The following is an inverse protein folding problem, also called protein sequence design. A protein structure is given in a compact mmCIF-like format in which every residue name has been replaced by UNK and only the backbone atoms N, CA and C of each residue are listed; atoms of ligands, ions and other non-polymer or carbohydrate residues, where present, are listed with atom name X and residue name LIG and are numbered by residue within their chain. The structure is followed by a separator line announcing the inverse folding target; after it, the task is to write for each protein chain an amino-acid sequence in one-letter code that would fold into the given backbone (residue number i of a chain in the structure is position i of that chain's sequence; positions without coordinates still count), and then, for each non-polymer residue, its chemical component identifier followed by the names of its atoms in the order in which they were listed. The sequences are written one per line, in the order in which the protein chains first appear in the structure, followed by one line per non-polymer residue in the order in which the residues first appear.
data_IF_283944002466
#
_entry.id   IF_283944002466
#
_cell.length_a   1.000
_cell.length_b   1.000
_cell.length_c   1.000
_cell.angle_alpha   90.00
_cell.angle_beta   90.00
_cell.angle_gamma   90.00
#
_symmetry.space_group_name_H-M   'P 1'
#
loop_
_entity.id
_entity.type
_entity.pdbx_description
1 polymer ?
#
# COMPACT_ATOMS: atom_id res chain seq x y z
N UNK A 1 -7.40 31.44 4.77
CA UNK A 1 -7.80 29.47 4.28
C UNK A 1 -6.97 29.16 4.57
N UNK A 2 -7.33 28.00 5.54
CA UNK A 2 -6.56 27.17 6.13
C UNK A 2 -5.99 26.19 5.49
N UNK A 3 -4.50 25.92 5.49
CA UNK A 3 -3.68 25.19 4.14
C UNK A 3 -4.31 23.88 4.15
N UNK A 4 -5.33 23.31 5.13
CA UNK A 4 -5.62 21.86 5.08
C UNK A 4 -6.75 21.66 4.13
N UNK A 5 -7.72 22.65 3.92
CA UNK A 5 -8.50 22.54 3.37
C UNK A 5 -8.38 22.29 1.71
N UNK A 6 -7.69 23.15 1.52
CA UNK A 6 -7.36 23.22 0.21
C UNK A 6 -6.72 21.59 -0.30
N UNK A 7 -5.46 20.69 0.35
CA UNK A 7 -5.50 19.78 -0.05
C UNK A 7 -6.37 18.40 -0.01
N UNK A 8 -7.11 18.48 1.03
CA UNK A 8 -7.83 17.56 1.58
C UNK A 8 -9.31 17.09 -0.09
N UNK A 9 -9.67 19.05 -0.41
CA UNK A 9 -10.85 18.96 -1.19
C UNK A 9 -9.75 18.23 -2.41
N UNK A 10 -9.02 18.86 -2.86
CA UNK A 10 -8.26 18.35 -4.07
C UNK A 10 -8.19 17.07 -4.23
N UNK A 11 -7.30 16.29 -3.19
CA UNK A 11 -7.61 15.14 -2.89
C UNK A 11 -8.78 14.28 -2.67
N UNK A 12 -10.22 14.59 -2.46
CA UNK A 12 -11.55 14.12 -2.60
C UNK A 12 -11.71 14.83 -4.05
N UNK A 13 -11.70 15.62 -4.61
CA UNK A 13 -11.93 15.71 -6.00
C UNK A 13 -11.07 14.62 -6.78
N UNK A 14 -9.95 14.67 -6.72
CA UNK A 14 -8.88 13.39 -7.49
C UNK A 14 -9.51 12.19 -7.74
N UNK A 15 -10.12 11.81 -5.95
CA UNK A 15 -11.03 10.71 -5.57
C UNK A 15 -12.16 10.52 -6.16
N UNK A 16 -13.07 11.54 -6.77
CA UNK A 16 -14.32 11.36 -7.25
C UNK A 16 -14.49 11.54 -8.41
N UNK A 17 -13.27 12.05 -9.24
CA UNK A 17 -12.88 12.29 -10.74
C UNK A 17 -12.50 10.71 -11.45
N UNK A 18 -11.52 10.04 -10.30
CA UNK A 18 -11.25 8.79 -11.03
C UNK A 18 -11.69 7.84 -10.73
N UNK A 19 -12.74 8.10 -9.34
CA UNK A 19 -13.27 6.37 -8.74
C UNK A 19 -13.42 5.02 -9.14
N UNK A 20 -13.81 5.54 -10.65
CA UNK A 20 -14.54 4.47 -11.29
C UNK A 20 -12.90 3.14 -11.63
N UNK A 21 -12.11 4.07 -11.91
CA UNK A 21 -10.79 3.58 -12.12
C UNK A 21 -9.67 2.77 -10.96
N UNK A 22 -10.02 3.92 -9.89
CA UNK A 22 -9.14 3.19 -8.68
C UNK A 22 -10.42 2.21 -8.17
N UNK A 23 -11.66 2.15 -8.35
CA UNK A 23 -12.78 0.94 -7.54
C UNK A 23 -12.39 -0.17 -8.54
N UNK A 24 -12.53 0.23 -10.00
CA UNK A 24 -12.08 -1.25 -11.05
C UNK A 24 -10.86 -1.89 -10.86
N UNK A 25 -9.90 -1.53 -10.60
CA UNK A 25 -8.16 -1.85 -10.21
C UNK A 25 -8.41 -2.40 -8.34
N UNK A 26 -8.61 -1.76 -7.40
CA UNK A 26 -8.93 -2.19 -6.78
C UNK A 26 -10.11 -3.52 -6.55
N UNK A 27 -11.08 -3.60 -7.31
CA UNK A 27 -12.07 -5.15 -7.22
C UNK A 27 -11.76 -5.59 -8.11
N UNK A 28 -11.60 -6.09 -9.12
CA UNK A 28 -10.52 -6.91 -9.90
C UNK A 28 -9.67 -7.62 -9.12
N UNK A 29 -8.66 -7.61 -8.42
CA UNK A 29 -8.03 -8.16 -7.84
C UNK A 29 -8.29 -8.69 -6.13
N UNK A 30 -8.96 -7.72 -5.67
CA UNK A 30 -9.78 -8.07 -4.64
C UNK A 30 -11.05 -9.29 -5.21
N UNK A 31 -11.57 -8.91 -6.02
CA UNK A 31 -12.70 -10.36 -6.64
C UNK A 31 -12.05 -11.37 -6.77
N UNK A 32 -11.06 -11.26 -7.40
CA UNK A 32 -9.24 -12.65 -7.59
C UNK A 32 -9.05 -13.33 -6.36
N UNK A 33 -8.74 -12.87 -5.41
CA UNK A 33 -8.56 -13.26 -4.08
C UNK A 33 -9.66 -13.69 -3.60
N UNK A 34 -10.98 -13.17 -3.70
CA UNK A 34 -12.03 -13.81 -2.92
C UNK A 34 -12.39 -15.36 -3.66
N UNK A 35 -12.52 -15.24 -4.72
CA UNK A 35 -12.89 -16.51 -5.78
C UNK A 35 -11.16 -17.77 -5.14
N UNK A 36 -10.44 -16.85 -5.48
CA UNK A 36 -9.14 -18.22 -4.77
C UNK A 36 -9.15 -18.77 -3.16
N UNK A 37 -9.75 -17.35 -2.54
CA UNK A 37 -10.36 -18.05 -0.81
C UNK A 37 -11.17 -19.01 -0.82
N UNK A 38 -12.46 -18.60 -1.77
CA UNK A 38 -13.57 -19.59 -2.05
C UNK A 38 -13.36 -20.78 -2.54
N UNK A 39 -12.25 -21.38 -3.42
CA UNK A 39 -12.17 -21.83 -3.75
C UNK A 39 -11.13 -23.15 -2.74
N UNK A 40 -10.30 -22.39 -2.04
CA UNK A 40 -9.27 -23.17 -0.92
C UNK A 40 -10.07 -23.83 -0.13
N UNK A 41 -11.38 -22.72 0.79
CA UNK A 41 -12.53 -23.17 1.28
C UNK A 41 -12.50 -24.71 0.92
N UNK A 42 -13.35 -24.65 -0.28
CA UNK A 42 -13.94 -26.03 -1.13
C UNK A 42 -13.59 -26.81 -1.07
N UNK A 43 -12.08 -27.20 -0.87
CA UNK A 43 -10.78 -28.31 -0.91
C UNK A 43 -11.16 -28.78 0.82
N UNK A 44 -11.55 -28.50 1.67
CA UNK A 44 -11.53 -28.93 2.95
C UNK A 44 -10.12 -29.57 3.65
N UNK A 45 -9.14 -28.86 2.83
CA UNK A 45 -7.56 -28.88 2.95
C UNK A 45 -6.89 -27.67 3.90
N UNK A 46 -6.36 -28.00 5.47
CA UNK A 46 -6.01 -27.06 5.68
C UNK A 46 -4.57 -26.13 5.04
N UNK A 47 -4.02 -27.01 4.01
CA UNK A 47 -2.87 -26.82 3.68
C UNK A 47 -3.39 -26.05 2.15
N UNK A 48 -4.46 -26.06 1.72
CA UNK A 48 -5.13 -24.94 0.82
C UNK A 48 -5.67 -23.62 0.82
N UNK A 49 -5.79 -23.91 2.44
CA UNK A 49 -5.98 -22.62 2.80
C UNK A 49 -5.00 -21.99 3.29
N UNK A 50 -3.96 -22.40 3.87
CA UNK A 50 -2.21 -21.33 4.37
C UNK A 50 -2.34 -20.81 3.06
N UNK A 51 -2.11 -21.83 1.97
CA UNK A 51 -1.85 -21.39 0.32
C UNK A 51 -2.78 -19.84 0.08
N UNK A 52 -3.73 -20.23 0.29
CA UNK A 52 -4.88 -18.77 0.21
C UNK A 52 -4.06 -17.75 0.78
N UNK A 53 -4.30 -18.21 1.84
CA UNK A 53 -4.15 -17.00 3.19
C UNK A 53 -2.42 -16.17 2.56
N UNK A 54 -1.54 -16.70 2.22
CA UNK A 54 -0.39 -16.52 1.90
C UNK A 54 -0.35 -15.31 0.44
N UNK A 55 -1.24 -15.86 -0.30
CA UNK A 55 -1.67 -15.34 -1.74
C UNK A 55 -2.61 -14.37 -1.31
N UNK A 56 -3.07 -14.13 -0.52
CA UNK A 56 -4.41 -12.99 0.29
C UNK A 56 -3.51 -11.85 0.46
N UNK A 57 -2.26 -11.97 0.95
CA UNK A 57 -1.60 -11.12 1.66
C UNK A 57 -0.39 -10.34 0.41
N UNK A 58 -0.21 -11.26 -0.31
CA UNK A 58 0.53 -10.49 -1.43
C UNK A 58 -0.65 -10.00 -2.00
N UNK A 59 -1.77 -10.12 -2.55
CA UNK A 59 -3.00 -9.57 -3.30
C UNK A 59 -3.23 -8.15 -2.49
N UNK A 60 -3.49 -7.82 -1.38
CA UNK A 60 -3.46 -6.81 -0.47
C UNK A 60 -2.16 -5.91 -0.75
N UNK A 61 -0.98 -6.71 -0.35
CA UNK A 61 -0.13 -5.63 -1.01
C UNK A 61 0.53 -4.95 -2.11
N UNK A 62 -0.43 -6.09 -3.19
CA UNK A 62 -0.28 -5.76 -4.95
C UNK A 62 -1.73 -4.19 -5.30
N UNK A 63 -2.84 -4.57 -4.47
CA UNK A 63 -3.59 -3.56 -4.45
C UNK A 63 -3.04 -2.44 -3.68
N UNK A 64 -1.72 -2.42 -2.91
CA UNK A 64 -1.82 -1.31 -2.28
C UNK A 64 -0.59 -0.40 -3.22
N UNK A 65 0.10 -1.20 -3.51
CA UNK A 65 1.18 -0.62 -4.75
C UNK A 65 0.28 -0.36 -5.91
N UNK A 66 -0.96 -0.69 -6.41
CA UNK A 66 -1.38 -0.57 -8.24
C UNK A 66 -2.31 1.09 -7.48
N UNK A 67 -2.88 1.04 -6.22
CA UNK A 67 -3.75 2.19 -5.72
C UNK A 67 -2.80 3.58 -5.76
N UNK A 68 -1.24 3.29 -5.11
CA UNK A 68 -0.33 4.28 -4.99
C UNK A 68 0.08 4.61 -6.36
N UNK A 69 0.35 3.92 -7.24
CA UNK A 69 1.17 4.28 -8.42
C UNK A 69 0.05 4.71 -9.08
N UNK A 70 -0.89 4.51 -9.72
CA UNK A 70 -2.47 4.91 -10.45
C UNK A 70 -2.84 6.15 -9.74
N UNK A 71 -2.86 6.72 -8.52
CA UNK A 71 -3.02 8.28 -7.88
C UNK A 71 -1.47 8.92 -8.26
N UNK A 72 -0.91 8.72 -8.16
CA UNK A 72 0.50 9.29 -8.79
C UNK A 72 0.48 9.53 -10.25
N UNK A 73 -0.13 8.53 -11.27
CA UNK A 73 0.03 8.24 -12.45
C UNK A 73 -1.11 9.73 -12.90
N UNK A 74 -2.06 9.68 -11.85
CA UNK A 74 -3.31 10.84 -12.12
C UNK A 74 -2.62 12.92 -11.81
N UNK A 75 -1.40 11.94 -10.74
CA UNK A 75 -0.71 13.85 -10.43
C UNK A 75 0.22 14.17 -10.79
N UNK A 76 0.52 13.25 -11.71
CA UNK A 76 1.69 13.61 -12.63
C UNK A 76 1.09 14.37 -14.37
N UNK A 77 0.07 14.00 -14.27
CA UNK A 77 -1.05 14.55 -15.32
C UNK A 77 -0.58 13.47 -16.56
N UNK A 78 -0.19 12.25 -16.19
CA UNK A 78 0.15 11.36 -17.32
C UNK A 78 -1.13 10.26 -17.87
N UNK A 79 -2.05 10.91 -18.22
CA UNK A 79 -3.24 10.07 -18.77
C UNK A 79 -2.42 9.18 -19.95
N UNK A 80 -1.19 8.04 -19.41
CA UNK A 80 -0.65 6.97 -20.50
C UNK A 80 -1.19 5.74 -19.44
N UNK A 81 -2.31 5.50 -19.70
CA UNK A 81 -3.06 4.54 -19.05
C UNK A 81 -3.25 2.79 -19.46
N UNK A 82 -1.89 2.64 -19.75
CA UNK A 82 -1.52 1.34 -19.91
C UNK A 82 -1.67 0.68 -19.03
N UNK A 83 -2.19 -0.46 -18.31
CA UNK A 83 -2.16 -1.38 -17.20
C UNK A 83 -0.82 -2.18 -17.41
N UNK A 84 -0.61 -2.24 -18.34
CA UNK A 84 1.04 -3.35 -18.15
C UNK A 84 2.48 -2.41 -18.25
N UNK A 85 1.94 -0.92 -18.34
CA UNK A 85 3.59 -0.41 -18.07
C UNK A 85 3.44 -0.01 -16.82
N UNK A 86 2.10 0.49 -16.24
CA UNK A 86 1.59 0.77 -14.66
C UNK A 86 1.95 -0.84 -13.82
N UNK A 87 1.63 -1.63 -14.30
CA UNK A 87 2.19 -3.05 -14.03
C UNK A 87 3.92 -3.42 -13.49
N UNK A 88 4.61 -3.11 -14.86
CA UNK A 88 5.69 -2.94 -15.34
C UNK A 88 7.04 -2.30 -14.29
N UNK A 89 6.28 -1.00 -13.96
CA UNK A 89 6.88 -0.37 -12.99
C UNK A 89 6.42 -0.19 -11.81
N UNK A 90 5.53 -0.56 -11.14
CA UNK A 90 5.44 -0.59 -10.01
C UNK A 90 6.16 -2.22 -9.67
N UNK A 91 5.77 -2.67 -10.40
CA UNK A 91 6.43 -4.84 -10.82
C UNK A 91 8.17 -4.07 -10.25
N UNK A 92 8.64 -3.56 -10.34
CA UNK A 92 10.32 -3.25 -10.49
C UNK A 92 10.30 -3.19 -8.74
N UNK A 93 9.66 -2.82 -7.98
CA UNK A 93 9.37 -1.97 -6.29
C UNK A 93 9.13 -3.57 -5.48
N UNK A 94 7.94 -4.02 -6.02
CA UNK A 94 6.97 -4.80 -5.51
C UNK A 94 7.69 -5.78 -4.39
N UNK A 95 9.29 -6.87 -5.06
CA UNK A 95 9.89 -6.83 -3.80
C UNK A 95 10.50 -6.07 -2.35
N UNK A 96 10.78 -5.07 -3.01
CA UNK A 96 10.94 -4.03 -1.63
C UNK A 96 10.04 -3.52 -0.82
N UNK A 97 9.02 -3.20 -1.65
CA UNK A 97 7.30 -3.08 -0.89
C UNK A 97 7.12 -4.16 0.21
N UNK A 98 6.65 -5.25 -0.51
CA UNK A 98 6.82 -6.77 -0.30
C UNK A 98 7.91 -6.97 1.79
N UNK A 99 8.80 -7.12 1.19
CA UNK A 99 9.44 -7.12 2.24
C UNK A 99 9.75 -5.79 3.42
N UNK A 100 9.22 -4.58 2.97
CA UNK A 100 8.68 -3.73 3.53
C UNK A 100 7.42 -3.60 4.68
N UNK A 101 6.53 -4.07 4.08
CA UNK A 101 5.46 -4.15 4.31
C UNK A 101 4.73 -5.21 5.62
N UNK A 102 6.00 -6.33 5.05
CA UNK A 102 5.86 -7.71 5.83
C UNK A 102 6.60 -6.95 7.24
N UNK A 103 7.71 -6.47 7.16
CA UNK A 103 8.54 -6.39 8.43
C UNK A 103 7.87 -5.12 8.98
N UNK A 104 7.00 -4.14 8.45
CA UNK A 104 6.29 -3.37 9.38
C UNK A 104 5.22 -3.74 9.93
N UNK A 105 4.41 -4.49 8.94
CA UNK A 105 3.53 -5.36 9.86
C UNK A 105 3.78 -6.14 11.05
N UNK A 106 5.03 -7.07 11.05
CA UNK A 106 5.48 -7.77 11.98
C UNK A 106 5.47 -7.26 13.29
N UNK A 107 6.13 -5.92 13.36
CA UNK A 107 7.00 -5.14 13.99
C UNK A 107 5.68 -4.47 14.59
N UNK A 108 4.70 -3.93 14.31
CA UNK A 108 3.49 -3.17 14.40
C UNK A 108 2.45 -4.48 15.16
N UNK A 109 2.21 -5.72 14.62
CA UNK A 109 1.53 -6.51 15.30
C UNK A 109 2.00 -6.61 16.78
N UNK A 110 3.18 -7.20 16.66
CA UNK A 110 3.90 -7.47 17.88
C UNK A 110 4.08 -6.16 19.10
N UNK A 111 4.24 -4.99 18.56
CA UNK A 111 4.10 -3.79 19.11
C UNK A 111 2.32 -3.89 19.98
N UNK A 112 1.28 -4.08 19.14
CA UNK A 112 -0.23 -3.73 19.36
C UNK A 112 -0.33 -4.91 20.21
N UNK A 113 0.42 -6.39 19.99
CA UNK A 113 0.12 -7.23 21.04
C UNK A 113 0.72 -7.24 22.73
N UNK A 114 1.96 -6.64 22.37
CA UNK A 114 2.49 -6.97 23.43
C UNK A 114 2.12 -5.43 24.34
N UNK A 115 1.63 -4.38 23.68
CA UNK A 115 1.55 -2.98 24.14
C UNK A 115 0.56 -2.16 23.52
N UNK A 116 -0.20 -1.90 23.70
CA UNK A 116 -1.03 -1.10 22.49
C UNK A 116 -0.53 0.46 22.04
N UNK A 117 0.30 0.94 22.84
CA UNK A 117 0.61 2.28 22.62
C UNK A 117 2.23 2.22 21.91
N UNK A 118 3.48 0.84 22.10
CA UNK A 118 4.25 0.99 21.01
C UNK A 118 3.85 0.65 19.65
N UNK A 119 2.42 -0.05 19.61
CA UNK A 119 2.26 0.06 18.28
C UNK A 119 1.66 0.72 17.76
N UNK A 120 0.85 1.54 17.76
CA UNK A 120 0.16 3.44 17.52
C UNK A 120 1.39 3.77 17.54
N UNK A 121 2.31 3.95 18.05
CA UNK A 121 4.02 4.86 17.76
C UNK A 121 4.43 4.28 16.37
N UNK A 122 4.72 3.11 16.22
CA UNK A 122 5.10 1.99 14.87
C UNK A 122 3.99 2.97 13.58
N UNK A 123 2.77 2.50 14.00
CA UNK A 123 1.89 3.15 12.96
C UNK A 123 2.16 4.66 12.25
N UNK A 124 2.42 4.98 13.49
CA UNK A 124 2.69 6.63 12.93
C UNK A 124 3.90 6.68 12.34
N UNK A 125 5.28 6.22 13.16
CA UNK A 125 6.25 5.97 12.12
C UNK A 125 6.22 5.71 10.89
N UNK A 126 5.64 4.51 10.07
CA UNK A 126 5.44 4.12 9.19
C UNK A 126 4.54 4.08 8.19
N UNK A 127 3.78 5.19 8.98
CA UNK A 127 2.31 5.31 7.71
C UNK A 127 3.20 5.64 6.26
N UNK A 128 4.16 6.51 5.74
CA UNK A 128 4.43 6.41 4.57
C UNK A 128 6.00 5.26 4.12
N UNK A 129 5.63 4.43 4.37
CA UNK A 129 7.03 3.38 3.81
C UNK A 129 6.30 3.17 2.77
N UNK A 130 5.37 2.72 2.06
CA UNK A 130 5.07 2.44 0.68
C UNK A 130 5.22 3.89 -0.44
N UNK A 131 4.62 4.66 0.03
CA UNK A 131 5.14 6.24 -0.65
C UNK A 131 6.58 6.42 -0.94
N UNK A 132 7.54 6.44 0.45
CA UNK A 132 8.99 6.36 0.22
C UNK A 132 9.61 5.71 -0.81
N UNK A 133 9.07 4.15 -0.88
CA UNK A 133 9.85 3.27 -1.76
C UNK A 133 9.86 3.30 -3.14
N UNK A 134 8.22 3.74 -3.74
CA UNK A 134 7.58 3.99 -4.86
C UNK A 134 8.23 5.41 -5.08
N UNK A 135 8.18 6.32 -4.84
CA UNK A 135 8.15 8.23 -5.28
C UNK A 135 10.64 8.51 -4.88
N UNK A 136 10.53 7.90 -3.79
CA UNK A 136 12.08 8.05 -3.75
C UNK A 136 13.23 7.19 -4.03
N UNK A 137 12.81 5.87 -4.39
CA UNK A 137 13.19 4.43 -5.25
C UNK A 137 14.26 3.82 -4.19
N UNK A 138 14.14 3.95 -2.81
CA UNK A 138 14.67 3.63 -2.08
C UNK A 138 14.46 2.18 -1.40
N UNK A 139 15.51 1.23 -0.65
CA UNK A 139 15.51 -0.25 -0.28
C UNK A 139 14.23 -0.34 0.67
N UNK A 140 13.59 -1.57 1.13
CA UNK A 140 12.57 -2.02 1.89
C UNK A 140 13.28 -1.23 3.69
N UNK A 141 14.78 -1.22 3.75
CA UNK A 141 14.84 -1.22 4.98
C UNK A 141 15.57 0.16 4.92
N UNK A 142 15.47 1.35 3.80
CA UNK A 142 16.12 2.40 4.10
C UNK A 142 14.95 3.46 4.32
N UNK A 143 13.44 2.56 3.43
CA UNK A 143 12.42 3.41 4.03
C UNK A 143 11.56 3.61 5.02
N UNK A 144 12.11 2.38 6.43
CA UNK A 144 11.56 2.76 7.65
C UNK A 144 12.17 4.05 8.23
N UNK A 145 13.60 4.46 7.96
CA UNK A 145 13.83 5.62 8.79
C UNK A 145 13.79 6.92 7.95
N UNK A 146 13.67 6.52 6.72
CA UNK A 146 13.35 7.52 6.15
C UNK A 146 11.54 8.09 6.14
N UNK A 147 10.72 7.15 6.19
CA UNK A 147 9.50 7.32 6.95
C UNK A 147 9.31 8.19 7.88
N UNK A 148 10.25 7.70 8.93
CA UNK A 148 10.07 8.15 9.98
C UNK A 148 10.29 9.41 10.30
N UNK A 149 11.60 10.13 9.62
CA UNK A 149 11.79 11.72 9.19
C UNK A 149 10.99 12.75 8.87
N UNK A 150 10.09 11.86 7.70
CA UNK A 150 8.91 12.83 7.26
C UNK A 150 8.11 12.88 8.09
N UNK A 151 7.39 12.08 9.21
CA UNK A 151 6.50 11.85 9.86
C UNK A 151 7.10 12.75 11.01
N UNK A 152 8.04 12.72 11.61
CA UNK A 152 8.75 13.66 12.78
C UNK A 152 8.69 14.92 12.69
N UNK A 153 8.49 15.30 11.02
CA UNK A 153 8.52 16.70 10.59
C UNK A 153 9.82 16.73 10.17
N UNK A 154 10.02 18.06 8.68
CA UNK A 154 12.03 18.61 9.09
C UNK A 154 11.77 19.58 10.23
N UNK A 155 12.60 19.02 10.71
CA UNK A 155 13.50 19.87 11.76
C UNK A 155 13.84 21.19 10.98
N UNK A 156 13.41 22.03 11.26
CA UNK A 156 13.26 23.62 10.38
C UNK A 156 14.80 23.94 10.67
N UNK A 157 15.51 23.91 9.78
CA UNK A 157 16.89 24.44 9.46
C UNK A 157 16.52 25.12 8.22
#
# INVERSE_FOLDING_TARGET
MNPTDGVIGQALDLYKKHFAHLFIVAFVIFAAIAVLQAVAASADSIFALIIASVLSVIGYFLVQAALVEAVSDIRDGRADLSIGNTLSRGGARIGSVAVASIAAGIAIGIGLLLLIIPGLVLLTWWAVIVPVIVLERVGAFDSFSRSRELVRGWDLK
#
